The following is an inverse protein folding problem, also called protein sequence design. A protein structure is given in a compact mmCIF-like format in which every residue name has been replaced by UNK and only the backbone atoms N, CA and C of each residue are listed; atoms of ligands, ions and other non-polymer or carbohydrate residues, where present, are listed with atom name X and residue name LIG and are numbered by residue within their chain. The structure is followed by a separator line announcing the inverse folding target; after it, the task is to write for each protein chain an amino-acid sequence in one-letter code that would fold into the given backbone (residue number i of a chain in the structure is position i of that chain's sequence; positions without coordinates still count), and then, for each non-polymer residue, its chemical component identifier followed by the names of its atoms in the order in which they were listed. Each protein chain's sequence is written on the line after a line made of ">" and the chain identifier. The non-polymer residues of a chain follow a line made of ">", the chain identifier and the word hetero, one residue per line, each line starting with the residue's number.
data_IF_277426107774
#
_entry.id   IF_277426107774
#
_cell.length_a   1.000
_cell.length_b   1.000
_cell.length_c   1.000
_cell.angle_alpha   90.00
_cell.angle_beta   90.00
_cell.angle_gamma   90.00
#
_symmetry.space_group_name_H-M   'P 1'
#
loop_
_entity.id
_entity.type
_entity.pdbx_description
1 polymer ?
#
# COMPACT_ATOMS: atom_id res chain seq x y z
N UNK A 1 17.47 -34.90 26.43
CA UNK A 1 17.48 -34.23 25.15
C UNK A 1 16.65 -33.14 25.37
N UNK A 2 16.54 -31.88 25.38
CA UNK A 2 16.29 -30.39 25.54
C UNK A 2 15.88 -30.08 24.43
N UNK A 3 14.69 -29.74 23.58
CA UNK A 3 14.23 -29.37 22.65
C UNK A 3 14.08 -28.01 23.15
N UNK A 4 15.44 -27.36 21.83
CA UNK A 4 15.12 -25.88 21.90
C UNK A 4 14.13 -25.49 21.21
N UNK A 5 13.09 -25.33 21.74
CA UNK A 5 11.70 -24.25 20.78
C UNK A 5 12.51 -23.03 20.08
N UNK A 6 12.62 -22.85 18.72
CA UNK A 6 12.66 -21.94 17.81
C UNK A 6 11.62 -21.30 18.65
N UNK A 7 11.52 -19.98 19.47
CA UNK A 7 11.17 -18.97 19.02
C UNK A 7 10.80 -18.41 18.16
N UNK A 8 9.60 -18.60 17.29
CA UNK A 8 9.37 -17.94 16.13
C UNK A 8 9.77 -15.88 16.01
N UNK A 9 10.27 -15.68 15.30
CA UNK A 9 10.88 -14.25 14.93
C UNK A 9 9.48 -13.69 15.44
N UNK A 10 9.51 -12.33 16.60
CA UNK A 10 8.10 -11.70 16.76
C UNK A 10 7.98 -10.82 15.27
N UNK A 11 6.87 -11.33 14.71
CA UNK A 11 5.89 -10.40 13.38
C UNK A 11 6.11 -8.79 14.02
N UNK A 12 6.89 -8.38 13.52
CA UNK A 12 6.88 -6.97 13.30
C UNK A 12 5.78 -6.21 13.65
N UNK A 13 4.95 -5.51 14.52
CA UNK A 13 3.81 -5.06 14.22
C UNK A 13 3.64 -4.15 13.18
N UNK A 14 2.64 -4.21 12.10
CA UNK A 14 2.76 -2.54 10.99
C UNK A 14 2.40 -1.77 11.82
N UNK A 15 3.07 -0.72 11.35
CA UNK A 15 2.92 0.98 11.65
C UNK A 15 1.78 1.48 11.23
N UNK A 16 0.79 2.09 11.64
CA UNK A 16 0.03 3.09 11.11
C UNK A 16 -0.14 3.29 10.10
N UNK A 17 1.03 4.30 9.77
CA UNK A 17 1.23 4.55 8.51
C UNK A 17 1.29 3.20 7.48
N UNK A 18 1.81 2.20 7.68
CA UNK A 18 1.81 1.17 6.44
C UNK A 18 0.48 -0.02 6.31
N UNK A 19 -0.11 0.14 7.21
CA UNK A 19 -1.31 -0.31 7.39
C UNK A 19 -2.29 0.88 6.13
N UNK A 20 -2.22 1.95 6.79
CA UNK A 20 -3.21 2.97 5.75
C UNK A 20 -3.09 2.89 4.37
N UNK A 21 -1.34 2.93 4.00
CA UNK A 21 -1.16 2.91 2.93
C UNK A 21 -1.25 1.82 1.80
N UNK A 22 -1.55 0.70 3.06
CA UNK A 22 -1.65 -0.79 2.11
C UNK A 22 -3.26 -0.97 1.60
N UNK A 23 -4.30 -0.36 2.13
CA UNK A 23 -5.46 0.27 2.52
C UNK A 23 -5.71 0.86 0.74
N UNK A 24 -5.03 2.20 0.92
CA UNK A 24 -5.10 2.73 -0.26
C UNK A 24 -4.07 2.30 -1.73
N UNK A 25 -3.41 1.55 -1.70
CA UNK A 25 -2.50 0.74 -2.74
C UNK A 25 -3.49 -0.31 -2.94
N UNK A 26 -4.36 -1.29 -2.10
CA UNK A 26 -5.30 -2.03 -2.33
C UNK A 26 -6.66 -1.53 -2.90
N UNK A 27 -7.09 -0.59 -2.65
CA UNK A 27 -8.07 -0.32 -3.69
C UNK A 27 -7.63 0.71 -5.10
N UNK A 28 -6.43 1.08 -4.87
CA UNK A 28 -6.14 1.96 -6.08
C UNK A 28 -5.91 0.24 -7.44
N UNK A 29 -5.22 -0.37 -6.99
CA UNK A 29 -5.10 -1.80 -7.86
C UNK A 29 -6.47 -2.13 -8.57
N UNK A 30 -7.52 -2.37 -7.64
CA UNK A 30 -9.08 -2.56 -8.07
C UNK A 30 -9.37 -0.98 -9.20
N UNK A 31 -9.29 -0.23 -9.04
CA UNK A 31 -9.72 0.90 -9.71
C UNK A 31 -8.94 0.83 -11.28
N UNK A 32 -7.86 0.90 -11.04
CA UNK A 32 -7.00 0.68 -11.97
C UNK A 32 -7.53 -0.75 -13.14
N UNK A 33 -7.37 -1.79 -12.85
CA UNK A 33 -7.98 -3.11 -13.17
C UNK A 33 -9.00 -2.04 -13.59
N UNK A 34 -9.95 -1.78 -13.20
CA UNK A 34 -11.55 -1.37 -13.65
C UNK A 34 -11.62 -0.26 -14.91
N UNK A 35 -10.85 0.82 -14.43
CA UNK A 35 -10.22 2.08 -15.74
C UNK A 35 -9.20 1.27 -16.97
N UNK A 36 -8.58 -0.38 -17.00
CA UNK A 36 -8.23 -0.71 -17.91
C UNK A 36 -9.52 -1.46 -18.62
N UNK A 37 -10.62 -1.95 -18.17
CA UNK A 37 -11.72 -2.68 -18.74
C UNK A 37 -12.57 -1.42 -19.53
N UNK A 38 -12.48 -0.25 -18.76
CA UNK A 38 -12.78 0.76 -19.51
C UNK A 38 -12.52 1.34 -20.56
N UNK A 39 -11.13 1.26 -20.28
CA UNK A 39 -10.96 1.67 -21.90
C UNK A 39 -10.51 0.90 -22.80
N UNK A 40 -10.74 -0.34 -22.80
CA UNK A 40 -10.61 -1.22 -23.53
C UNK A 40 -12.49 -1.41 -24.27
N UNK A 41 -12.93 -1.55 -23.48
CA UNK A 41 -14.50 -0.83 -23.71
C UNK A 41 -14.69 0.36 -24.60
N UNK A 42 -13.72 1.36 -24.00
CA UNK A 42 -13.91 2.92 -25.00
C UNK A 42 -12.55 2.92 -26.26
N UNK A 43 -12.60 1.54 -26.52
CA UNK A 43 -11.07 1.39 -27.60
C UNK A 43 -10.23 2.35 -27.90
N UNK A 44 -10.02 3.08 -26.85
CA UNK A 44 -8.94 3.99 -26.58
C UNK A 44 -7.65 3.67 -27.64
N UNK A 45 -7.28 2.21 -27.42
CA UNK A 45 -6.42 2.40 -28.41
C UNK A 45 -5.96 0.92 -28.81
N UNK A 46 -5.04 0.50 -29.33
CA UNK A 46 -5.07 -1.56 -29.80
C UNK A 46 -5.39 -1.91 -28.39
N UNK A 47 -6.40 -3.22 -28.40
CA UNK A 47 -7.00 -3.84 -27.45
C UNK A 47 -5.93 -4.63 -26.31
N UNK A 48 -4.83 -4.92 -27.16
CA UNK A 48 -3.52 -5.80 -26.82
C UNK A 48 -2.90 -5.19 -25.88
N UNK A 49 -2.62 -4.19 -26.32
CA UNK A 49 -1.74 -2.64 -25.68
C UNK A 49 -2.60 -2.21 -23.97
N UNK A 50 -3.87 -2.11 -24.58
CA UNK A 50 -4.70 -1.35 -23.56
C UNK A 50 -4.31 -2.47 -22.43
N UNK A 51 -4.75 -3.95 -22.17
CA UNK A 51 -5.27 -5.17 -21.67
C UNK A 51 -3.76 -5.33 -20.96
N UNK A 52 -2.73 -5.39 -21.99
CA UNK A 52 -0.87 -5.69 -21.28
C UNK A 52 -0.69 -4.75 -20.30
N UNK A 53 -0.90 -3.11 -21.22
CA UNK A 53 -0.32 -2.22 -20.12
C UNK A 53 -0.76 -2.30 -18.67
N UNK A 54 -1.75 -2.37 -19.14
CA UNK A 54 -2.82 -1.99 -17.61
C UNK A 54 -2.68 -3.73 -16.75
N UNK A 55 -2.38 -4.61 -17.13
CA UNK A 55 -2.19 -5.88 -16.51
C UNK A 55 -0.67 -5.69 -15.61
N UNK A 56 0.14 -5.59 -16.64
CA UNK A 56 1.33 -4.91 -15.98
C UNK A 56 0.86 -3.92 -14.94
N UNK A 57 1.01 -2.96 -15.09
CA UNK A 57 0.40 -1.39 -14.45
C UNK A 57 -0.42 -2.46 -12.67
N UNK A 58 -1.57 -3.05 -13.15
CA UNK A 58 -1.86 -3.71 -11.57
C UNK A 58 -0.47 -4.59 -10.99
N UNK A 59 -0.27 -5.33 -11.59
CA UNK A 59 1.25 -6.21 -11.35
C UNK A 59 2.47 -5.47 -10.40
N UNK A 60 2.60 -4.35 -11.00
CA UNK A 60 3.55 -3.56 -10.16
C UNK A 60 2.86 -2.75 -9.18
N UNK A 61 1.38 -2.79 -8.90
CA UNK A 61 0.77 -1.86 -7.93
C UNK A 61 1.07 -3.36 -6.71
N UNK A 62 0.51 -4.35 -7.37
CA UNK A 62 0.56 -5.88 -5.96
C UNK A 62 2.23 -5.90 -5.69
N UNK A 63 3.34 -5.89 -6.81
CA UNK A 63 4.34 -5.79 -6.36
C UNK A 63 4.89 -4.61 -5.03
N UNK A 64 4.93 -3.81 -5.67
CA UNK A 64 4.65 -2.73 -4.67
C UNK A 64 4.08 -2.71 -3.19
N UNK A 65 2.89 -3.79 -2.78
CA UNK A 65 2.47 -3.80 -2.06
C UNK A 65 3.68 -4.76 -1.16
N UNK A 66 3.99 -5.47 -1.52
CA UNK A 66 4.80 -6.25 -0.76
C UNK A 66 6.47 -5.40 -0.60
N UNK A 67 6.80 -4.70 -1.49
CA UNK A 67 7.95 -3.39 -0.97
C UNK A 67 7.33 -2.24 0.15
N UNK A 68 6.31 -1.90 0.28
CA UNK A 68 5.76 -1.13 1.64
C UNK A 68 6.64 -0.68 2.94
N UNK A 69 7.38 -2.43 3.11
CA UNK A 69 7.81 -2.66 4.24
C UNK A 69 9.20 -1.90 3.99
N UNK A 70 9.54 -1.42 3.00
CA UNK A 70 10.83 -0.73 2.62
C UNK A 70 10.60 0.47 2.73
N UNK A 71 11.93 2.00 2.71
CA UNK A 71 11.58 2.79 2.47
C UNK A 71 11.47 3.33 1.00
N UNK A 72 11.72 2.04 0.22
CA UNK A 72 12.09 2.15 -1.70
C UNK A 72 10.82 1.90 -1.91
N UNK A 73 9.41 1.53 -0.96
CA UNK A 73 8.22 1.23 -1.48
C UNK A 73 7.46 2.49 -1.08
N UNK A 74 7.51 3.77 -0.35
CA UNK A 74 7.06 5.03 -0.53
C UNK A 74 7.34 5.83 -2.08
N UNK A 75 8.74 5.94 -2.11
CA UNK A 75 9.06 5.66 -3.16
C UNK A 75 8.52 5.82 -5.10
N UNK A 76 8.28 4.57 -4.67
CA UNK A 76 7.71 3.44 -6.11
C UNK A 76 5.75 3.94 -5.72
N UNK A 77 5.52 4.11 -4.38
CA UNK A 77 4.06 4.54 -4.67
C UNK A 77 3.59 5.86 -5.24
N UNK A 78 4.87 6.71 -4.97
CA UNK A 78 4.72 8.00 -5.68
C UNK A 78 4.96 8.25 -7.45
N UNK A 79 5.60 7.29 -8.15
CA UNK A 79 6.08 6.99 -9.10
C UNK A 79 4.35 6.44 -9.67
N UNK A 80 4.52 5.56 -9.19
CA UNK A 80 2.64 4.24 -9.68
C UNK A 80 1.53 6.07 -9.35
N UNK A 81 1.55 6.62 -8.57
CA UNK A 81 0.60 7.90 -8.44
C UNK A 81 0.40 8.58 -9.93
N UNK A 82 1.80 9.09 -10.31
CA UNK A 82 2.33 10.01 -11.28
C UNK A 82 2.09 9.55 -12.40
N UNK A 83 1.76 7.68 -13.01
CA UNK A 83 1.89 6.94 -13.79
C UNK A 83 -0.09 6.85 -13.86
N UNK A 84 -0.66 6.88 -12.61
CA UNK A 84 -2.04 6.81 -12.71
C UNK A 84 -2.71 7.93 -13.09
N UNK A 85 -2.20 9.32 -12.84
CA UNK A 85 -2.78 11.02 -13.17
C UNK A 85 -2.28 10.48 -14.25
N UNK A 86 -1.44 10.07 -15.13
CA UNK A 86 -1.15 10.10 -16.68
C UNK A 86 -1.86 9.24 -17.60
N UNK A 87 -2.54 8.09 -17.17
CA UNK A 87 -3.25 7.48 -17.83
C UNK A 87 -4.76 7.77 -17.75
N UNK A 88 -4.89 9.41 -16.91
CA UNK A 88 -6.03 9.91 -17.25
C UNK A 88 -5.81 10.70 -18.85
N UNK A 89 -4.71 10.65 -19.48
CA UNK A 89 -4.79 11.27 -20.47
C UNK A 89 -5.88 10.35 -22.09
N UNK A 90 -5.94 8.91 -21.62
CA UNK A 90 -6.69 7.85 -22.23
C UNK A 90 -8.04 8.37 -21.92
N UNK A 91 -7.83 8.30 -20.96
CA UNK A 91 -9.68 8.48 -19.72
C UNK A 91 -9.90 9.23 -19.16
N UNK A 92 -10.34 10.18 -19.33
CA UNK A 92 -10.17 11.59 -18.60
C UNK A 92 -10.92 11.53 -17.23
N UNK A 93 -11.66 11.01 -16.62
CA UNK A 93 -12.22 10.77 -15.22
C UNK A 93 -10.68 10.56 -14.36
N UNK A 94 -9.85 9.71 -14.97
CA UNK A 94 -8.84 9.14 -14.25
C UNK A 94 -8.19 10.53 -13.69
N UNK A 95 -8.02 11.65 -14.23
CA UNK A 95 -7.37 12.46 -13.52
C UNK A 95 -7.80 12.60 -11.73
N UNK A 96 -9.32 13.05 -12.26
CA UNK A 96 -9.96 13.43 -11.19
C UNK A 96 -9.72 12.32 -9.58
N UNK A 97 -9.93 10.84 -10.14
CA UNK A 97 -9.72 9.60 -9.33
C UNK A 97 -8.04 9.50 -8.71
N UNK A 98 -6.80 9.99 -10.09
CA UNK A 98 -5.91 9.91 -9.45
C UNK A 98 -5.82 10.92 -8.78
N UNK A 99 -5.43 12.37 -8.91
CA UNK A 99 -5.81 13.44 -7.72
C UNK A 99 -6.37 13.15 -6.46
N UNK A 100 -7.40 12.63 -6.22
CA UNK A 100 -7.87 12.14 -5.08
C UNK A 100 -6.91 10.99 -4.44
N UNK A 101 -6.55 9.77 -4.85
CA UNK A 101 -5.59 9.05 -4.75
C UNK A 101 -3.93 9.59 -4.31
N UNK A 102 -3.68 10.42 -4.98
CA UNK A 102 -2.32 11.11 -4.66
C UNK A 102 -2.60 11.94 -3.40
N UNK A 103 -3.56 12.35 -2.92
CA UNK A 103 -3.99 13.14 -1.76
C UNK A 103 -4.22 12.57 -0.94
N UNK A 104 -5.31 11.46 -0.81
CA UNK A 104 -5.15 10.45 -0.06
C UNK A 104 -4.08 9.64 0.49
N UNK A 105 -3.43 9.49 -0.37
CA UNK A 105 -1.78 8.58 -0.02
C UNK A 105 -0.84 9.71 0.00
N UNK A 106 -0.55 11.27 0.27
CA UNK A 106 -0.07 12.12 0.86
C UNK A 106 -0.33 12.50 2.42
N UNK A 107 -1.70 12.19 2.29
CA UNK A 107 -2.48 12.03 3.92
C UNK A 107 -1.97 11.26 4.65
N UNK A 108 -1.98 9.73 3.83
CA UNK A 108 -1.83 8.63 4.65
C UNK A 108 -0.41 8.52 5.20
N UNK A 109 0.96 9.26 4.44
CA UNK A 109 2.12 9.58 4.20
C UNK A 109 1.75 10.30 5.73
N UNK A 110 1.53 11.32 5.73
CA UNK A 110 1.40 12.57 6.97
C UNK A 110 1.20 11.99 7.70
N UNK A 111 -0.01 11.66 8.26
CA UNK A 111 -0.73 11.38 9.12
C UNK A 111 -0.21 10.15 9.84
N UNK A 112 0.56 8.50 9.19
CA UNK A 112 0.97 7.81 9.54
C UNK A 112 2.09 8.34 10.65
N UNK A 113 3.24 9.73 9.64
CA UNK A 113 4.12 9.93 10.57
C UNK A 113 3.25 10.23 12.19
N UNK A 114 3.13 10.76 11.81
CA UNK A 114 1.86 11.63 13.27
C UNK A 114 1.77 10.83 14.64
N UNK A 115 0.73 9.69 13.50
CA UNK A 115 0.43 8.33 14.90
C UNK A 115 1.06 7.92 15.11
N UNK A 116 2.38 7.67 14.67
CA UNK A 116 4.12 6.89 14.67
C UNK A 116 4.42 7.43 15.59
N UNK A 117 4.96 8.94 15.52
CA UNK A 117 5.52 9.24 16.26
C UNK A 117 4.67 9.43 17.94
N UNK A 118 3.54 9.55 17.66
CA UNK A 118 2.39 9.08 18.93
C UNK A 118 2.49 8.03 20.01
N UNK A 119 2.67 6.77 19.23
CA UNK A 119 2.51 5.29 19.56
C UNK A 119 3.89 5.61 20.24
N UNK A 120 4.04 5.55 21.58
CA UNK A 120 5.11 5.46 22.32
C UNK A 120 6.17 4.16 22.18
N UNK A 121 7.69 3.77 22.37
CA UNK A 121 8.25 2.16 22.51
C UNK A 121 7.35 1.23 23.12
N UNK A 122 6.83 0.20 22.35
CA UNK A 122 6.12 -1.48 22.94
C UNK A 122 6.59 -1.06 24.61
N UNK A 123 5.75 -0.89 24.98
CA UNK A 123 5.89 -1.38 26.73
C UNK A 123 6.57 -2.61 27.03
N UNK A 124 7.91 -2.05 27.55
CA UNK A 124 8.53 -2.69 28.32
C UNK A 124 8.28 -3.73 29.00
N UNK A 125 7.52 -5.16 28.97
CA UNK A 125 7.22 -6.01 29.73
C UNK A 125 6.05 -4.92 31.37
N UNK A 126 4.78 -4.87 31.05
CA UNK A 126 4.08 -5.13 32.23
C UNK A 126 4.42 -6.39 33.03
N UNK A 127 6.22 -6.47 33.75
CA UNK A 127 5.75 -7.59 34.56
C UNK A 127 4.38 -7.31 35.55
N UNK A 128 3.07 -8.09 35.52
CA UNK A 128 2.54 -8.61 36.01
C UNK A 128 2.96 -8.64 37.41
N UNK A 129 2.46 -7.63 38.34
CA UNK A 129 2.81 -7.95 40.04
C UNK A 129 2.66 -9.39 41.05
N UNK A 130 1.88 -9.86 39.98
CA UNK A 130 0.72 -11.11 40.31
C UNK A 130 1.65 -12.54 40.82
N UNK A 131 2.60 -12.63 40.07
CA UNK A 131 3.33 -13.96 39.96
C UNK A 131 4.54 -14.40 41.16
N UNK A 132 3.83 -13.87 42.18
CA UNK A 132 4.93 -13.96 43.61
C UNK A 132 4.20 -14.10 44.88
N UNK A 133 3.28 -14.68 44.74
CA UNK A 133 2.30 -14.97 46.17
C UNK A 133 1.19 -16.25 45.55
N UNK A 134 1.76 -17.31 45.53
CA UNK A 134 0.16 -18.25 45.63
C UNK A 134 1.01 -20.23 45.19
#
# INVERSE_FOLDING_TARGET
>A
MAGLVRAGRPRRARTVRESLASIVLGFEVVIVFLATLVGFGLKVADPVVVLVGGGVLCLAMLVTLRLLDRPLGIRIGWVLQFVIVASGLLVPIMFVIGAAFVALWTYCIVTGTRLDSQAGPPAAGTTDPTEGDR
#
